data_IF_030747273246
#
_entry.id   IF_030747273246
#
_cell.length_a   1.000
_cell.length_b   1.000
_cell.length_c   1.000
_cell.angle_alpha   90.00
_cell.angle_beta   90.00
_cell.angle_gamma   90.00
#
_symmetry.space_group_name_H-M   'P 1'
#
loop_
_entity.id
_entity.type
_entity.pdbx_description
1 polymer ?
#
# COMPACT_ATOMS: atom_id res chain seq x y z
N UNK A 1 21.37 -23.35 -28.74
CA UNK A 1 19.80 -24.18 -28.29
C UNK A 1 18.96 -23.47 -27.14
N UNK A 2 17.98 -22.93 -27.75
CA UNK A 2 16.93 -22.43 -26.63
C UNK A 2 16.87 -22.68 -25.88
N UNK A 3 16.89 -22.69 -24.42
CA UNK A 3 16.69 -23.25 -23.15
C UNK A 3 15.10 -23.38 -22.93
N UNK A 4 14.52 -24.15 -22.76
CA UNK A 4 12.63 -24.42 -22.41
C UNK A 4 12.56 -23.56 -21.74
N UNK A 5 11.38 -22.21 -21.42
CA UNK A 5 11.39 -21.69 -20.59
C UNK A 5 10.82 -22.31 -19.29
N UNK A 6 11.26 -22.50 -18.10
CA UNK A 6 10.81 -23.08 -17.13
C UNK A 6 11.74 -23.92 -16.27
N UNK A 7 13.35 -23.66 -16.41
CA UNK A 7 14.24 -24.16 -15.36
C UNK A 7 14.13 -23.47 -14.40
N UNK A 8 14.26 -24.15 -12.77
CA UNK A 8 14.01 -22.91 -12.19
C UNK A 8 15.39 -22.02 -11.38
N UNK A 9 16.63 -22.63 -12.51
CA UNK A 9 17.21 -21.62 -12.24
C UNK A 9 17.38 -20.15 -12.88
N UNK A 10 16.49 -20.09 -14.51
CA UNK A 10 16.39 -18.94 -14.94
C UNK A 10 15.24 -18.24 -14.16
N UNK A 11 14.55 -18.54 -13.54
CA UNK A 11 13.81 -17.43 -12.41
C UNK A 11 14.35 -17.06 -11.30
N UNK A 12 15.47 -17.65 -10.85
CA UNK A 12 16.16 -16.92 -9.52
C UNK A 12 17.55 -16.16 -10.19
N UNK A 13 17.68 -16.15 -11.43
CA UNK A 13 18.73 -15.73 -12.33
C UNK A 13 19.21 -14.01 -11.92
N UNK A 14 17.98 -13.42 -12.22
CA UNK A 14 17.95 -11.70 -11.78
C UNK A 14 18.30 -11.91 -10.25
N UNK A 15 18.09 -12.55 -9.49
CA UNK A 15 18.47 -12.33 -7.95
C UNK A 15 19.94 -12.90 -7.79
N UNK A 16 20.33 -13.65 -8.55
CA UNK A 16 21.98 -14.08 -8.39
C UNK A 16 22.45 -13.84 -9.24
N UNK A 17 22.19 -13.06 -10.21
CA UNK A 17 22.99 -12.44 -11.38
C UNK A 17 22.72 -10.83 -11.52
N UNK A 18 23.41 -9.95 -10.55
CA UNK A 18 22.24 -8.58 -10.82
C UNK A 18 23.20 -8.09 -11.65
N UNK A 19 22.53 -7.31 -12.87
CA UNK A 19 23.39 -6.47 -14.01
C UNK A 19 23.87 -5.35 -13.60
N UNK A 20 24.78 -4.67 -14.24
CA UNK A 20 25.13 -3.10 -14.05
C UNK A 20 24.01 -2.30 -14.32
N UNK A 21 23.46 -2.49 -15.47
CA UNK A 21 22.21 -1.56 -15.94
C UNK A 21 21.03 -1.17 -13.98
N UNK A 22 21.16 -2.18 -13.35
CA UNK A 22 20.20 -2.61 -12.26
C UNK A 22 20.67 -1.27 -11.55
N UNK A 23 22.11 -1.81 -10.90
CA UNK A 23 22.53 -0.24 -10.53
C UNK A 23 22.47 1.15 -10.57
N UNK A 24 22.87 1.09 -12.12
CA UNK A 24 22.59 2.50 -12.28
C UNK A 24 21.07 2.71 -12.62
N UNK A 25 20.05 2.35 -12.47
CA UNK A 25 19.15 2.31 -12.34
C UNK A 25 18.71 3.28 -10.97
N UNK A 26 18.96 1.96 -10.15
CA UNK A 26 18.33 1.90 -9.03
C UNK A 26 19.46 3.42 -8.90
N UNK A 27 20.92 3.56 -8.81
CA UNK A 27 21.31 4.72 -8.17
C UNK A 27 20.92 6.45 -8.77
N UNK A 28 20.05 6.32 -10.21
CA UNK A 28 19.21 7.32 -10.69
C UNK A 28 17.98 7.16 -9.83
N UNK A 29 17.11 6.04 -9.59
CA UNK A 29 16.13 6.51 -8.62
C UNK A 29 16.43 7.27 -7.42
N UNK A 30 17.48 6.39 -7.08
CA UNK A 30 18.11 7.22 -5.17
C UNK A 30 18.48 8.09 -5.22
N UNK A 31 19.10 9.43 -6.40
CA UNK A 31 19.12 10.21 -6.83
C UNK A 31 17.84 11.70 -6.88
N UNK A 32 17.02 10.81 -7.31
CA UNK A 32 15.74 11.67 -7.88
C UNK A 32 15.24 11.38 -6.10
N UNK A 33 15.11 9.92 -5.34
CA UNK A 33 14.15 10.73 -4.43
C UNK A 33 15.00 11.61 -3.44
N UNK A 34 16.26 11.11 -3.10
CA UNK A 34 17.32 12.90 -2.22
C UNK A 34 16.82 13.83 -2.82
N UNK A 35 16.72 14.17 -4.59
CA UNK A 35 16.23 15.54 -4.35
C UNK A 35 14.91 16.03 -4.28
N UNK A 36 14.18 14.89 -4.06
CA UNK A 36 12.89 15.02 -3.94
C UNK A 36 12.26 15.16 -2.22
N UNK A 37 13.44 14.82 -1.54
CA UNK A 37 13.12 14.74 0.13
C UNK A 37 13.78 16.52 0.46
N UNK A 38 14.87 16.38 -0.31
CA UNK A 38 15.19 18.06 -0.26
C UNK A 38 14.24 18.97 -0.41
N UNK A 39 13.58 18.76 -1.65
CA UNK A 39 12.42 20.06 -1.59
C UNK A 39 11.32 19.72 -0.90
N UNK A 40 10.96 18.40 -0.18
CA UNK A 40 10.31 18.28 0.42
C UNK A 40 10.38 19.05 1.85
N UNK A 41 12.20 18.80 2.10
CA UNK A 41 12.38 19.95 3.66
C UNK A 41 11.80 21.05 3.35
N UNK A 42 11.95 21.75 2.23
CA UNK A 42 11.66 23.06 1.87
C UNK A 42 10.09 22.94 1.81
N UNK A 43 9.45 22.60 1.02
CA UNK A 43 7.97 22.78 1.41
C UNK A 43 7.84 22.54 2.94
N UNK A 44 7.96 21.85 3.58
CA UNK A 44 7.54 21.43 4.89
C UNK A 44 8.19 23.01 5.91
N UNK A 45 9.06 23.62 5.39
CA UNK A 45 9.20 24.99 6.21
C UNK A 45 8.50 26.37 5.54
N UNK A 46 8.54 26.27 4.60
CA UNK A 46 7.36 27.22 3.85
C UNK A 46 5.96 26.92 3.74
N UNK A 47 5.73 26.09 3.87
CA UNK A 47 4.23 25.07 3.62
C UNK A 47 3.59 25.00 2.53
N UNK A 48 2.51 24.76 2.50
CA UNK A 48 2.14 23.86 0.83
C UNK A 48 1.77 24.95 -0.25
N UNK A 49 2.34 26.30 0.07
CA UNK A 49 1.75 27.38 -0.77
C UNK A 49 2.75 27.54 -1.88
N UNK A 50 3.95 26.47 -1.45
CA UNK A 50 5.07 26.32 -2.46
C UNK A 50 4.39 25.58 -3.72
N UNK A 51 3.67 25.01 -3.70
CA UNK A 51 3.33 23.31 -4.42
C UNK A 51 1.88 24.23 -5.52
N UNK A 52 1.21 25.66 -5.32
CA UNK A 52 0.94 26.52 -5.57
C UNK A 52 -0.96 25.98 -5.46
N UNK A 53 -0.87 24.85 -4.60
CA UNK A 53 -2.16 24.64 -3.64
C UNK A 53 -2.81 25.38 -2.91
N UNK A 54 -4.01 26.15 -2.67
CA UNK A 54 -4.58 26.75 -2.16
C UNK A 54 -4.01 26.62 -0.32
N UNK A 55 -4.02 27.49 0.03
CA UNK A 55 -3.72 27.00 1.57
C UNK A 55 -5.16 26.76 2.16
N UNK A 56 -5.54 25.91 2.75
CA UNK A 56 -7.03 26.09 3.87
C UNK A 56 -7.48 26.45 4.21
N UNK A 57 -6.82 27.85 4.87
CA UNK A 57 -7.45 28.98 5.79
C UNK A 57 -7.87 30.25 4.04
N UNK A 58 -6.97 29.70 3.16
CA UNK A 58 -7.50 31.32 2.34
C UNK A 58 -8.78 31.17 1.36
N UNK A 59 -9.95 30.12 1.63
CA UNK A 59 -11.32 30.23 1.04
C UNK A 59 -11.29 30.20 -0.47
N UNK A 60 -10.05 30.11 -1.29
CA UNK A 60 -10.23 30.34 -2.81
C UNK A 60 -9.60 29.18 -3.28
N UNK A 61 -9.78 27.59 -3.14
CA UNK A 61 -8.90 27.12 -4.08
C UNK A 61 -8.91 25.53 -3.46
N UNK A 62 -8.38 24.73 -4.60
CA UNK A 62 -8.62 23.37 -4.47
C UNK A 62 -7.64 23.05 -4.16
N UNK A 63 -7.70 21.99 -3.15
CA UNK A 63 -6.84 21.45 -2.23
C UNK A 63 -6.03 20.30 -3.07
N UNK A 64 -6.49 19.76 -4.06
CA UNK A 64 -6.22 18.81 -5.19
C UNK A 64 -4.94 19.09 -5.73
N UNK A 65 -3.79 18.75 -6.02
CA UNK A 65 -2.78 18.38 -6.71
C UNK A 65 -2.35 17.33 -7.14
N UNK A 66 -1.46 17.24 -7.26
CA UNK A 66 -0.49 16.16 -7.90
C UNK A 66 -0.85 14.87 -6.68
N UNK A 67 -0.26 15.44 -5.51
CA UNK A 67 -0.18 14.58 -4.69
C UNK A 67 -1.82 13.68 -4.20
N UNK A 68 -2.57 14.17 -4.60
CA UNK A 68 -4.04 13.55 -4.18
C UNK A 68 -4.26 12.71 -5.33
N UNK A 69 -3.51 12.95 -6.76
CA UNK A 69 -3.92 12.42 -7.94
C UNK A 69 -3.21 11.04 -8.28
N UNK A 70 -1.34 11.42 -7.42
CA UNK A 70 -1.00 10.34 -7.20
C UNK A 70 -1.44 9.43 -6.22
N UNK A 71 -1.62 9.66 -4.76
CA UNK A 71 -2.08 8.99 -4.14
C UNK A 71 -3.38 8.44 -4.16
N UNK A 72 -4.73 8.03 -5.14
CA UNK A 72 -5.40 7.68 -6.05
C UNK A 72 -4.94 6.48 -7.02
N UNK A 73 -4.24 7.14 -7.51
CA UNK A 73 -3.44 5.99 -8.44
C UNK A 73 -2.61 4.92 -8.23
N UNK A 74 -2.04 5.14 -7.08
CA UNK A 74 -1.35 4.02 -6.31
C UNK A 74 -2.41 3.41 -5.32
N UNK A 75 -3.37 3.93 -4.59
CA UNK A 75 -4.68 3.08 -3.81
C UNK A 75 -5.14 2.08 -5.45
N UNK A 76 -5.50 2.88 -6.33
CA UNK A 76 -5.99 2.06 -7.80
C UNK A 76 -4.92 0.59 -8.15
N UNK A 77 -3.71 1.11 -7.98
CA UNK A 77 -2.71 0.26 -8.20
C UNK A 77 -2.79 -1.67 -7.07
N UNK A 78 -2.91 -0.94 -5.74
CA UNK A 78 -3.00 -1.47 -4.83
C UNK A 78 -4.16 -2.31 -4.58
N UNK A 79 -5.40 -2.25 -4.93
CA UNK A 79 -6.58 -2.89 -5.04
C UNK A 79 -6.43 -3.59 -6.03
N UNK A 80 -5.97 -2.75 -7.43
CA UNK A 80 -5.96 -3.74 -8.32
C UNK A 80 -5.33 -5.30 -7.97
N UNK A 81 -4.27 -5.09 -7.34
CA UNK A 81 -2.96 -6.18 -7.39
C UNK A 81 -3.35 -7.12 -6.30
N UNK A 82 -4.12 -6.80 -5.12
CA UNK A 82 -4.38 -7.85 -3.92
C UNK A 82 -5.67 -8.23 -4.31
N UNK A 83 -6.59 -7.89 -5.17
CA UNK A 83 -8.15 -8.55 -5.34
C UNK A 83 -7.58 -9.39 -6.48
N UNK A 84 -6.76 -9.89 -7.18
CA UNK A 84 -6.30 -10.12 -8.22
C UNK A 84 -5.53 -11.75 -7.72
N UNK A 85 -4.32 -11.52 -6.67
CA UNK A 85 -4.20 -12.31 -5.95
C UNK A 85 -5.34 -12.74 -4.89
N UNK A 86 -5.78 -12.18 -4.31
CA UNK A 86 -6.96 -12.90 -3.33
C UNK A 86 -7.78 -14.07 -4.47
N UNK A 87 -8.36 -13.41 -5.36
CA UNK A 87 -9.38 -14.30 -6.35
C UNK A 87 -8.62 -15.46 -6.62
N UNK A 88 -7.03 -15.32 -7.26
CA UNK A 88 -5.90 -16.58 -7.74
C UNK A 88 -6.06 -17.36 -6.37
N UNK A 89 -6.26 -17.16 -5.11
CA UNK A 89 -6.10 -18.14 -3.93
C UNK A 89 -7.26 -18.94 -3.77
N UNK A 90 -8.49 -17.78 -3.83
CA UNK A 90 -9.97 -18.36 -3.43
C UNK A 90 -10.78 -19.04 -4.06
N UNK A 91 -10.21 -19.06 -5.79
CA UNK A 91 -10.68 -19.88 -6.87
C UNK A 91 -9.53 -21.30 -7.26
N UNK A 92 -8.58 -21.19 -6.11
CA UNK A 92 -7.89 -22.20 -6.48
C UNK A 92 -7.33 -21.97 -8.20
N UNK A 93 -6.67 -21.16 -8.50
CA UNK A 93 -6.19 -20.93 -9.80
C UNK A 93 -4.40 -21.12 -10.21
N UNK A 94 -4.13 -22.65 -9.42
CA UNK A 94 -2.88 -22.44 -9.10
C UNK A 94 -1.57 -22.16 -10.50
N UNK A 95 -2.19 -21.78 -11.25
CA UNK A 95 -1.23 -21.72 -12.74
C UNK A 95 -0.83 -20.38 -12.63
N UNK A 96 -1.86 -19.43 -11.94
CA UNK A 96 -1.56 -18.12 -11.75
C UNK A 96 -0.45 -17.30 -10.25
N UNK A 97 -0.53 -18.54 -9.66
CA UNK A 97 0.23 -18.51 -8.21
C UNK A 97 1.50 -17.42 -8.43
N UNK A 98 2.10 -17.65 -9.44
CA UNK A 98 3.22 -16.75 -9.39
C UNK A 98 3.13 -15.05 -9.92
N UNK A 99 1.96 -14.78 -10.84
CA UNK A 99 1.21 -13.49 -10.98
C UNK A 99 0.54 -13.22 -9.64
N UNK A 100 0.34 -13.78 -9.14
CA UNK A 100 -0.28 -13.47 -7.39
C UNK A 100 0.80 -12.90 -6.26
N UNK A 101 1.73 -13.74 -7.09
CA UNK A 101 3.01 -13.05 -5.60
C UNK A 101 3.65 -11.43 -6.27
N UNK A 102 3.63 -11.63 -7.79
CA UNK A 102 4.17 -10.11 -8.39
C UNK A 102 3.05 -9.19 -7.59
N UNK A 103 1.86 -10.05 -7.74
CA UNK A 103 0.45 -8.48 -7.48
C UNK A 103 0.48 -8.52 -6.01
N UNK A 104 0.69 -9.02 -5.18
CA UNK A 104 1.24 -8.94 -3.50
C UNK A 104 1.89 -7.86 -3.46
N UNK A 105 3.38 -7.88 -3.96
CA UNK A 105 4.48 -7.10 -3.72
C UNK A 105 4.31 -6.09 -4.08
N UNK A 106 3.91 -5.78 -5.46
CA UNK A 106 3.41 -4.19 -5.88
C UNK A 106 2.29 -3.82 -5.03
N UNK A 107 1.15 -4.66 -4.60
CA UNK A 107 0.32 -3.88 -3.37
C UNK A 107 0.80 -3.33 -2.11
N UNK A 108 1.63 -4.02 -1.75
CA UNK A 108 2.56 -3.63 -0.79
C UNK A 108 3.29 -2.12 -1.03
N UNK A 109 3.62 -2.41 -1.98
CA UNK A 109 4.79 -0.97 -2.48
C UNK A 109 3.98 0.05 -2.83
N UNK A 110 2.53 -0.17 -3.44
CA UNK A 110 1.70 0.88 -4.14
C UNK A 110 1.11 1.23 -2.58
N UNK A 111 0.69 0.59 -1.32
CA UNK A 111 0.38 1.00 -0.51
C UNK A 111 1.16 1.91 0.44
N UNK A 112 2.22 1.56 0.46
CA UNK A 112 3.85 2.47 1.09
C UNK A 112 3.46 4.06 0.22
N UNK A 113 3.49 3.47 -0.91
CA UNK A 113 3.29 5.11 -1.95
C UNK A 113 2.00 6.10 -1.47
N UNK A 114 1.26 5.41 -0.98
CA UNK A 114 0.00 5.60 -1.56
C UNK A 114 -0.19 6.54 0.13
N UNK A 115 0.41 6.02 1.41
CA UNK A 115 0.44 6.34 2.63
C UNK A 115 1.36 7.89 2.85
N UNK A 116 2.61 7.50 1.73
CA UNK A 116 3.61 8.29 1.77
C UNK A 116 3.09 9.73 0.91
N UNK A 117 2.01 9.74 0.18
CA UNK A 117 1.52 10.68 -0.71
C UNK A 117 0.51 11.76 0.61
N UNK A 118 -0.06 10.94 1.29
CA UNK A 118 -0.85 11.66 1.98
C UNK A 118 -0.12 12.21 3.49
N UNK A 119 0.99 11.70 3.98
CA UNK A 119 1.68 12.35 4.52
C UNK A 119 2.34 13.65 4.05
N UNK A 120 3.11 13.57 2.92
CA UNK A 120 3.34 14.71 2.02
C UNK A 120 2.22 15.90 2.09
N UNK A 121 0.91 15.20 1.55
CA UNK A 121 0.13 16.00 1.25
C UNK A 121 -0.39 16.78 2.61
N UNK A 122 -0.44 16.52 3.89
CA UNK A 122 -1.08 17.02 4.57
C UNK A 122 -0.20 17.98 4.98
N UNK A 123 0.48 18.53 4.99
CA UNK A 123 1.21 19.27 5.14
C UNK A 123 2.25 20.24 6.45
N UNK A 124 1.33 19.41 7.74
CA UNK A 124 1.76 19.12 9.11
C UNK A 124 1.61 17.50 9.24
N UNK A 125 2.56 16.73 8.95
CA UNK A 125 2.48 15.40 9.01
C UNK A 125 2.90 15.00 10.72
N UNK A 126 3.32 16.00 11.30
CA UNK A 126 3.52 16.22 12.62
C UNK A 126 2.27 15.99 13.27
N UNK A 127 1.49 16.31 12.86
CA UNK A 127 0.17 16.44 13.84
C UNK A 127 -0.72 15.25 13.60
N UNK A 128 -0.41 14.40 12.68
CA UNK A 128 -0.65 13.19 12.34
C UNK A 128 -0.70 12.16 13.54
N UNK A 129 1.26 12.19 13.79
CA UNK A 129 1.15 11.79 15.59
C UNK A 129 1.08 11.96 16.71
N UNK A 130 0.73 13.30 16.88
CA UNK A 130 0.90 14.67 17.73
C UNK A 130 -0.71 14.49 18.19
N UNK A 131 -1.46 14.53 17.36
CA UNK A 131 -2.98 14.91 17.60
C UNK A 131 -3.67 14.03 16.70
N UNK A 132 -4.10 13.28 16.07
CA UNK A 132 -5.01 12.33 15.25
C UNK A 132 -4.87 11.21 16.05
N UNK A 133 -3.40 10.33 16.29
CA UNK A 133 -3.72 9.22 16.96
C UNK A 133 -3.74 9.56 18.23
N UNK A 134 -3.67 10.56 19.18
CA UNK A 134 -3.87 10.85 20.44
C UNK A 134 -5.60 10.88 20.46
N UNK A 135 -6.23 11.39 19.97
CA UNK A 135 -7.23 11.83 19.56
C UNK A 135 -8.30 10.71 19.08
N UNK A 136 -7.73 9.97 18.04
CA UNK A 136 -8.31 8.69 17.80
C UNK A 136 -9.64 8.22 18.06
N UNK A 137 -10.08 7.77 19.25
CA UNK A 137 -11.55 7.92 19.21
C UNK A 137 -12.35 8.95 19.60
N UNK A 138 -12.56 10.15 19.60
CA UNK A 138 -12.63 10.92 18.68
C UNK A 138 -12.52 11.73 17.56
N UNK A 139 -11.55 11.63 16.61
CA UNK A 139 -10.94 11.96 15.36
C UNK A 139 -11.91 11.34 14.66
N UNK A 140 -11.96 10.11 15.00
CA UNK A 140 -12.64 8.76 14.09
C UNK A 140 -14.24 9.04 13.55
N UNK A 141 -14.95 9.47 14.84
CA UNK A 141 -15.80 9.94 14.61
C UNK A 141 -16.24 11.36 13.86
N UNK A 142 -15.80 11.96 13.67
CA UNK A 142 -15.73 13.14 13.32
C UNK A 142 -15.29 13.81 11.88
N UNK A 143 -13.97 12.83 11.58
CA UNK A 143 -13.22 13.36 10.27
C UNK A 143 -12.88 12.01 9.59
N UNK A 144 -13.03 12.12 8.37
CA UNK A 144 -12.68 11.28 6.94
C UNK A 144 -11.70 11.15 6.94
N UNK A 145 -10.40 12.38 7.14
CA UNK A 145 -9.33 11.77 7.30
C UNK A 145 -8.55 10.55 8.29
N UNK A 146 -9.15 10.59 9.54
CA UNK A 146 -9.03 9.55 10.25
C UNK A 146 -9.62 8.24 9.77
N UNK A 147 -10.66 8.12 8.85
CA UNK A 147 -11.23 7.03 8.69
C UNK A 147 -10.22 6.74 6.95
N UNK A 148 -9.96 7.22 6.55
CA UNK A 148 -8.45 7.14 5.46
C UNK A 148 -7.63 6.33 6.12
N UNK A 149 -6.83 7.22 6.98
CA UNK A 149 -5.82 6.37 7.51
C UNK A 149 -5.77 5.07 8.12
N UNK A 150 -7.12 5.00 9.43
CA UNK A 150 -7.86 3.93 9.48
C UNK A 150 -7.34 2.54 8.61
N UNK A 151 -8.24 2.97 7.41
CA UNK A 151 -8.63 1.95 6.03
C UNK A 151 -7.04 1.69 5.54
N UNK A 152 -6.43 2.87 5.44
CA UNK A 152 -5.39 2.15 5.11
C UNK A 152 -3.99 1.82 5.80
N UNK A 153 -4.07 1.75 6.79
CA UNK A 153 -3.34 1.28 7.62
C UNK A 153 -3.76 0.05 8.24
N UNK A 154 -5.26 -0.51 8.31
CA UNK A 154 -5.26 -2.25 7.93
C UNK A 154 -5.20 -2.93 6.91
N UNK A 155 -5.25 -2.22 5.81
CA UNK A 155 -4.96 -2.77 4.38
C UNK A 155 -3.82 -2.85 4.19
N UNK A 156 -2.52 -1.78 4.74
CA UNK A 156 -1.38 -2.49 4.95
C UNK A 156 -1.21 -3.60 5.69
N UNK A 157 -1.67 -3.39 6.61
CA UNK A 157 -1.37 -4.53 7.61
C UNK A 157 -1.68 -6.11 7.61
N UNK A 158 -2.80 -5.37 6.84
CA UNK A 158 -3.69 -7.24 6.23
C UNK A 158 -2.43 -7.62 5.35
N UNK A 159 -2.84 -6.82 4.31
CA UNK A 159 -1.57 -7.11 3.04
C UNK A 159 0.24 -7.81 3.08
N UNK A 160 0.80 -6.97 4.41
CA UNK A 160 1.76 -7.16 4.52
C UNK A 160 1.72 -8.73 5.49
N UNK A 161 0.45 -8.82 6.50
CA UNK A 161 0.76 -10.08 6.65
C UNK A 161 0.46 -11.36 6.38
N UNK A 162 -0.06 -10.92 4.71
CA UNK A 162 -0.47 -11.86 3.98
C UNK A 162 0.70 -12.06 3.26
N UNK A 163 1.41 -10.81 2.49
CA UNK A 163 2.48 -11.52 1.71
C UNK A 163 3.80 -12.37 2.74
N UNK A 164 3.58 -11.61 3.96
CA UNK A 164 4.61 -12.37 4.96
C UNK A 164 4.16 -13.75 5.14
N UNK A 165 3.50 -14.51 5.51
CA UNK A 165 3.11 -15.66 5.43
C UNK A 165 2.83 -16.39 4.36
N UNK A 166 3.02 -15.77 3.35
CA UNK A 166 3.34 -16.43 1.77
C UNK A 166 4.75 -16.45 1.50
N UNK A 167 5.62 -15.41 1.51
CA UNK A 167 6.94 -15.37 1.51
C UNK A 167 7.54 -16.42 2.65
N UNK A 168 7.48 -16.60 3.42
CA UNK A 168 7.62 -17.42 4.57
C UNK A 168 7.30 -18.69 4.38
N UNK A 169 6.32 -19.19 3.68
CA UNK A 169 6.82 -20.74 2.84
C UNK A 169 7.52 -20.57 1.84
N UNK A 170 7.33 -19.75 0.80
CA UNK A 170 8.52 -19.53 -0.44
C UNK A 170 9.75 -19.77 -0.36
N UNK A 171 10.24 -18.97 0.97
CA UNK A 171 11.82 -18.70 1.40
C UNK A 171 12.06 -20.26 1.91
N UNK A 172 11.19 -20.89 2.95
CA UNK A 172 11.79 -22.36 3.52
C UNK A 172 11.76 -22.84 2.60
N UNK A 173 11.15 -23.56 1.22
CA UNK A 173 10.73 -23.94 0.27
C UNK A 173 12.39 -24.02 -0.68
N UNK A 174 13.11 -22.00 -0.78
CA UNK A 174 13.81 -22.26 -1.86
C UNK A 174 14.85 -21.69 -0.83
N UNK A 175 15.16 -22.07 0.18
CA UNK A 175 16.37 -21.37 1.11
C UNK A 175 17.82 -22.10 0.89
N UNK A 176 17.90 -23.36 -0.13
CA UNK A 176 18.56 -23.90 -0.39
C UNK A 176 19.06 -23.55 -1.78
N UNK A 177 18.28 -22.80 -2.51
CA UNK A 177 18.74 -22.09 -3.46
C UNK A 177 19.09 -20.69 -4.04
N UNK A 178 18.75 -19.89 -2.90
CA UNK A 178 18.66 -18.69 -2.65
C UNK A 178 19.92 -17.81 -1.83
N UNK A 179 20.48 -16.83 -2.16
CA UNK A 179 21.91 -16.24 -2.24
C UNK A 179 22.65 -16.57 -0.91
N UNK A 180 23.60 -17.04 -0.48
CA UNK A 180 24.00 -17.27 0.89
C UNK A 180 24.21 -15.72 1.84
N UNK A 181 24.50 -14.93 1.37
CA UNK A 181 24.52 -13.90 1.66
C UNK A 181 23.60 -12.98 2.18
N UNK A 182 22.31 -13.52 2.35
CA UNK A 182 20.77 -13.31 2.39
C UNK A 182 20.22 -14.58 3.89
N UNK A 183 21.52 -15.07 3.93
CA UNK A 183 21.22 -16.21 5.13
C UNK A 183 20.93 -16.01 6.36
N UNK A 184 21.13 -14.53 6.77
CA UNK A 184 20.81 -14.61 8.21
C UNK A 184 19.03 -14.17 7.89
N UNK A 185 18.98 -13.40 7.22
CA UNK A 185 17.21 -12.43 6.36
C UNK A 185 16.40 -14.36 6.13
N UNK A 186 17.30 -15.04 5.58
CA UNK A 186 16.15 -16.67 5.64
C UNK A 186 15.98 -17.11 6.69
N UNK A 187 16.79 -17.04 7.60
CA UNK A 187 16.28 -17.36 9.30
C UNK A 187 15.66 -16.71 9.90
N UNK A 188 15.60 -15.62 9.80
CA UNK A 188 14.78 -14.88 10.50
C UNK A 188 13.48 -14.96 10.03
N UNK A 189 13.08 -14.56 8.96
CA UNK A 189 12.08 -15.57 8.13
C UNK A 189 11.36 -16.54 8.29
N UNK A 190 12.19 -17.75 8.47
CA UNK A 190 11.54 -19.09 8.65
C UNK A 190 11.79 -19.80 10.19
N UNK A 191 12.43 -18.79 10.95
CA UNK A 191 12.59 -18.65 12.75
C UNK A 191 11.40 -19.53 12.92
N UNK A 192 11.58 -21.29 13.29
CA UNK A 192 10.70 -21.80 14.13
C UNK A 192 9.66 -22.33 12.86
N UNK A 193 9.38 -22.51 11.51
CA UNK A 193 8.76 -23.00 10.89
C UNK A 193 9.33 -24.21 10.90
N UNK A 194 7.97 -25.09 10.50
CA UNK A 194 7.14 -26.43 10.70
C UNK A 194 6.65 -27.03 9.84
N UNK A 195 6.38 -28.44 9.24
CA UNK A 195 5.28 -28.63 7.96
C UNK A 195 3.65 -28.56 8.92
N UNK A 196 3.58 -28.71 10.08
CA UNK A 196 2.46 -28.09 10.62
C UNK A 196 2.30 -27.04 10.61
N UNK A 197 2.99 -25.99 10.40
CA UNK A 197 2.79 -24.53 10.52
C UNK A 197 2.36 -24.09 9.02
N UNK A 198 2.67 -25.08 7.62
CA UNK A 198 2.04 -25.36 6.33
C UNK A 198 0.47 -24.88 6.07
N UNK A 199 -0.07 -26.13 6.82
CA UNK A 199 -1.53 -26.21 7.27
C UNK A 199 -2.09 -24.72 7.96
N UNK A 200 -1.99 -24.70 8.51
CA UNK A 200 -2.32 -23.06 9.30
C UNK A 200 -1.82 -21.82 8.64
N UNK A 201 -1.10 -21.62 7.85
CA UNK A 201 -0.52 -20.91 7.00
C UNK A 201 -1.50 -20.77 5.38
N UNK A 202 -1.45 -21.90 5.04
CA UNK A 202 -2.61 -22.29 3.98
C UNK A 202 -4.09 -21.50 4.29
N UNK A 203 -4.65 -21.72 5.83
CA UNK A 203 -5.70 -21.82 6.06
C UNK A 203 -5.66 -20.31 6.44
N UNK A 204 -4.96 -19.39 7.04
CA UNK A 204 -4.78 -18.23 7.41
C UNK A 204 -5.25 -17.29 6.69
N UNK A 205 -4.31 -17.70 4.62
CA UNK A 205 -4.14 -16.88 3.96
C UNK A 205 -5.56 -17.17 3.17
N UNK A 206 -6.19 -18.31 3.37
CA UNK A 206 -7.29 -18.46 2.81
C UNK A 206 -8.25 -17.26 2.96
N UNK A 207 -8.41 -17.24 4.61
CA UNK A 207 -9.35 -16.62 5.05
C UNK A 207 -8.95 -15.09 5.45
N UNK A 208 -7.44 -14.31 5.45
CA UNK A 208 -7.26 -13.43 4.82
C UNK A 208 -7.58 -13.10 3.08
N UNK A 209 -7.27 -13.66 2.55
CA UNK A 209 -7.47 -13.67 1.09
C UNK A 209 -9.04 -13.07 1.06
N UNK A 210 -10.16 -14.38 1.55
CA UNK A 210 -11.43 -13.94 1.26
C UNK A 210 -11.85 -12.06 2.50
N UNK A 211 -11.19 -12.37 3.66
CA UNK A 211 -11.52 -11.01 4.05
C UNK A 211 -11.01 -9.63 3.40
N UNK A 212 -10.08 -10.05 2.68
CA UNK A 212 -9.45 -8.78 1.61
C UNK A 212 -10.80 -8.92 0.20
N UNK A 213 -10.80 -9.76 -0.02
CA UNK A 213 -11.55 -9.33 -1.40
C UNK A 213 -13.34 -9.01 -1.18
N UNK A 214 -13.52 -8.50 0.32
CA UNK A 214 -14.75 -8.15 0.92
C UNK A 214 -15.04 -6.91 1.68
N UNK A 215 -13.25 -6.29 2.11
CA UNK A 215 -12.94 -5.28 2.49
C UNK A 215 -12.50 -4.56 1.87
N UNK A 216 -11.60 -4.71 0.35
CA UNK A 216 -10.90 -4.08 -0.01
C UNK A 216 -12.21 -2.47 -1.04
N UNK A 217 -13.11 -3.55 -1.51
CA UNK A 217 -14.51 -2.57 -2.18
C UNK A 217 -14.78 -1.71 -0.78
N UNK A 218 -15.44 -2.09 0.52
CA UNK A 218 -15.61 -1.12 1.36
C UNK A 218 -15.04 -0.05 1.79
N UNK A 219 -13.43 -0.87 2.19
CA UNK A 219 -12.55 0.51 2.30
C UNK A 219 -12.37 1.38 1.62
N UNK A 220 -12.73 1.24 -0.29
CA UNK A 220 -12.03 2.42 -0.81
C UNK A 220 -13.38 3.10 -0.90
N UNK A 221 -15.12 2.53 -0.89
CA UNK A 221 -16.19 3.50 -1.05
C UNK A 221 -16.76 4.29 0.55
N UNK A 222 -16.05 3.37 1.53
CA UNK A 222 -16.34 3.87 3.15
C UNK A 222 -15.09 4.75 3.76
N UNK A 223 -13.85 4.94 3.29
CA UNK A 223 -12.85 5.56 3.42
C UNK A 223 -12.57 6.85 2.47
N UNK A 224 -11.59 6.68 1.48
CA UNK A 224 -11.08 6.82 0.35
C UNK A 224 -12.12 8.16 -0.15
N UNK A 225 -13.25 7.84 -0.68
CA UNK A 225 -13.97 8.23 -1.31
C UNK A 225 -14.65 9.31 -0.77
N UNK A 226 -15.12 9.10 0.73
CA UNK A 226 -15.83 10.34 1.28
C UNK A 226 -14.53 11.66 1.61
N UNK A 227 -13.39 10.52 2.03
CA UNK A 227 -12.03 11.77 2.66
C UNK A 227 -12.20 12.73 1.21
N UNK A 228 -12.09 12.29 -0.18
CA UNK A 228 -11.94 12.45 -1.22
C UNK A 228 -12.89 14.04 -1.50
N UNK A 229 -14.02 13.70 -1.25
CA UNK A 229 -15.33 14.82 -1.61
C UNK A 229 -15.18 16.01 -0.15
N UNK A 230 -14.70 15.41 1.20
CA UNK A 230 -14.51 16.36 2.13
C UNK A 230 -13.62 17.22 1.95
N UNK A 231 -12.52 16.99 0.99
CA UNK A 231 -11.54 17.99 0.35
C UNK A 231 -12.01 18.82 -1.11
N UNK A 232 -13.59 18.83 -0.99
CA UNK A 232 -13.80 19.93 -1.93
C UNK A 232 -14.69 20.78 -1.49
N UNK A 233 -14.62 21.85 -0.31
CA UNK A 233 -15.23 22.80 0.47
C UNK A 233 -16.06 23.85 -0.94
N UNK A 234 -15.65 23.59 -1.83
CA UNK A 234 -16.13 24.62 -3.06
C UNK A 234 -17.08 24.56 -3.65
N UNK A 235 -17.89 23.19 -3.56
CA UNK A 235 -19.00 23.11 -4.32
C UNK A 235 -19.83 23.41 -3.88
N UNK A 236 -20.87 23.72 -4.28
CA UNK A 236 -21.61 24.47 -3.71
C UNK A 236 -23.34 23.64 -3.48
N UNK A 237 -23.38 23.59 -2.26
CA UNK A 237 -24.44 22.43 -1.14
C UNK A 237 -23.86 21.52 -0.95
N UNK A 238 -22.74 21.59 -1.08
CA UNK A 238 -21.48 20.43 -0.01
C UNK A 238 -20.95 20.95 0.82
N UNK A 239 -21.65 20.57 1.84
CA UNK A 239 -21.26 20.79 3.59
C UNK A 239 -19.93 20.66 4.03
N UNK A 240 -18.89 19.69 3.53
CA UNK A 240 -18.04 18.82 4.13
C UNK A 240 -18.15 17.96 4.47
N UNK A 241 -19.52 17.51 5.08
CA UNK A 241 -19.62 16.57 5.78
C UNK A 241 -20.21 15.09 5.34
N UNK A 242 -19.55 14.36 5.21
CA UNK A 242 -20.34 12.94 4.66
C UNK A 242 -20.57 12.38 6.01
N UNK A 243 -21.45 12.25 6.54
CA UNK A 243 -22.31 11.88 7.46
C UNK A 243 -22.50 10.15 7.68
N UNK A 244 -22.60 9.85 8.51
CA UNK A 244 -22.35 8.17 8.66
C UNK A 244 -23.22 7.32 7.90
N UNK A 245 -24.51 7.91 8.27
CA UNK A 245 -25.81 6.76 7.04
C UNK A 245 -25.06 7.27 5.82
N UNK A 246 -25.10 8.59 5.39
CA UNK A 246 -24.46 8.33 3.88
C UNK A 246 -23.15 7.77 3.42
N UNK A 247 -22.18 7.18 4.03
CA UNK A 247 -21.43 6.46 4.24
C UNK A 247 -22.07 5.18 3.69
N UNK A 248 -22.63 4.59 4.80
CA UNK A 248 -23.27 2.51 5.03
C UNK A 248 -24.02 3.09 3.53
N UNK A 249 -25.04 3.91 3.00
CA UNK A 249 -25.23 4.28 1.75
C UNK A 249 -24.37 4.05 0.34
N UNK A 250 -23.41 4.95 0.62
CA UNK A 250 -22.40 5.10 -0.69
C UNK A 250 -21.50 3.56 -0.87
N UNK A 251 -21.07 2.55 0.67
CA UNK A 251 -20.65 1.78 0.68
C UNK A 251 -21.42 0.60 0.35
N UNK A 252 -22.89 0.40 0.24
CA UNK A 252 -23.70 -0.43 -0.40
C UNK A 252 -24.08 -0.32 -1.87
N UNK A 253 -24.15 0.94 -2.52
CA UNK A 253 -24.44 0.65 -3.80
C UNK A 253 -23.38 0.52 -5.06
#
# INVERSE_FOLDING_TARGET
MATSPGEPEDILRPILNTSKKYYIAFGIAAAVALLWSAVYGWQLEEGLIVTNLADWGSGGGSPWGLYIGAFIWWVGIAHGGIILSAAVRLFGMKRYQPVARVAELLTLGALSMAGLYILVHMGRPDRLVLSVVPAYPWTVRTSPLAWDVTVITLYFVMTATYLGLTIRYDVYHLRDRLPDYLGPFYSLVTLGYSETEEEIIERMVWWLALGIIVLAPLLLHGGVIPWLFSLIPSMPGWDGGVQGPQFLTIALT
#
